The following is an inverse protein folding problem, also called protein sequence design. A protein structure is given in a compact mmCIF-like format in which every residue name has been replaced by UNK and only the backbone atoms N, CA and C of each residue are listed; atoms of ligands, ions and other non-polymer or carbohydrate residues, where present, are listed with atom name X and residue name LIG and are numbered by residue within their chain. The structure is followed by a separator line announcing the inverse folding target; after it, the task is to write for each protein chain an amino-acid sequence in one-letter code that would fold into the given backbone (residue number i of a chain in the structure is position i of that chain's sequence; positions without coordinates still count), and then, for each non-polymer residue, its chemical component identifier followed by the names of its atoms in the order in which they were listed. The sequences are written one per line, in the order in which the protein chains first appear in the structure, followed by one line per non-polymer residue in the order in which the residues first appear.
data_IF_564431722044
#
_entry.id   IF_564431722044
#
_cell.length_a   1.000
_cell.length_b   1.000
_cell.length_c   1.000
_cell.angle_alpha   90.00
_cell.angle_beta   90.00
_cell.angle_gamma   90.00
#
_symmetry.space_group_name_H-M   'P 1'
#
loop_
_entity.id
_entity.type
_entity.pdbx_description
1 polymer ?
#
# COMPACT_ATOMS: atom_id res chain seq x y z
N UNK A 1 24.87 -7.56 -23.93
CA UNK A 1 25.12 -7.63 -22.26
C UNK A 1 24.78 -6.06 -21.39
N UNK A 2 23.07 -6.13 -20.79
CA UNK A 2 22.62 -5.28 -20.16
C UNK A 2 23.01 -5.89 -18.59
N UNK A 3 24.63 -4.84 -17.86
CA UNK A 3 24.53 -4.84 -16.57
C UNK A 3 23.03 -4.23 -15.81
N UNK A 4 22.21 -4.98 -15.00
CA UNK A 4 21.22 -5.09 -14.40
C UNK A 4 21.62 -3.95 -13.21
N UNK A 5 21.70 -2.68 -12.78
CA UNK A 5 21.99 -2.39 -11.99
C UNK A 5 21.23 -2.53 -10.78
N UNK A 6 21.49 -3.52 -9.99
CA UNK A 6 21.25 -3.72 -8.33
C UNK A 6 21.37 -2.51 -7.32
N UNK A 7 20.69 -1.49 -7.77
CA UNK A 7 20.74 -0.39 -6.73
C UNK A 7 20.36 -0.94 -5.49
N UNK A 8 21.45 -1.53 -4.37
CA UNK A 8 21.23 -1.39 -3.10
C UNK A 8 21.21 -0.60 -2.00
N UNK A 9 20.03 0.01 -2.22
CA UNK A 9 19.73 0.77 -1.56
C UNK A 9 19.18 0.23 -0.21
N UNK A 10 19.72 0.28 0.72
CA UNK A 10 18.94 0.06 2.44
C UNK A 10 17.67 1.06 2.92
N UNK A 11 16.83 0.50 2.68
CA UNK A 11 15.82 1.23 3.28
C UNK A 11 15.09 0.95 4.73
N UNK A 12 14.47 1.84 5.54
CA UNK A 12 14.11 1.35 7.34
C UNK A 12 12.84 0.84 7.03
N UNK A 13 12.34 0.71 5.46
CA UNK A 13 11.15 -0.23 5.94
C UNK A 13 10.64 -0.50 4.38
N UNK A 14 10.21 -1.51 3.98
CA UNK A 14 9.36 -1.93 2.69
C UNK A 14 7.84 -2.89 3.26
N UNK A 15 7.12 -2.09 2.81
CA UNK A 15 5.73 -2.36 2.99
C UNK A 15 5.46 -2.75 1.49
N UNK A 16 4.79 -4.41 1.58
CA UNK A 16 4.28 -5.24 0.37
C UNK A 16 2.71 -5.39 0.36
N UNK A 17 2.15 -4.48 -0.45
CA UNK A 17 0.80 -4.19 -0.66
C UNK A 17 0.26 -2.79 -0.09
N UNK A 18 -0.89 -2.46 -1.38
CA UNK A 18 -1.45 -1.20 -1.27
C UNK A 18 -2.65 -1.23 -0.69
N UNK A 19 -3.31 -2.18 0.11
CA UNK A 19 -4.71 -2.25 0.46
C UNK A 19 -4.73 -1.04 1.93
N UNK A 20 -5.61 -1.45 2.68
CA UNK A 20 -5.50 -0.45 3.95
C UNK A 20 -4.86 -0.11 4.79
N UNK A 21 -4.10 -2.03 5.28
CA UNK A 21 -2.91 -2.57 5.72
C UNK A 21 -1.59 -1.73 5.13
N UNK A 22 -1.24 -1.63 4.42
CA UNK A 22 0.07 -0.85 3.88
C UNK A 22 -0.24 0.41 3.76
N UNK A 23 -1.11 1.44 3.04
CA UNK A 23 -1.64 2.54 3.41
C UNK A 23 -1.33 3.72 4.38
N UNK A 24 -2.54 2.61 5.55
CA UNK A 24 -1.93 2.72 6.75
C UNK A 24 -0.60 3.07 7.71
N UNK A 25 -0.21 1.61 7.27
CA UNK A 25 1.49 1.46 7.91
C UNK A 25 1.87 2.67 7.31
N UNK A 26 2.11 2.70 5.67
CA UNK A 26 3.33 4.20 5.23
C UNK A 26 2.78 5.33 6.15
N UNK A 27 1.45 5.82 6.15
CA UNK A 27 1.20 6.68 6.42
C UNK A 27 1.45 7.32 8.40
N UNK A 28 1.55 5.85 9.19
CA UNK A 28 2.50 5.96 10.64
C UNK A 28 3.34 6.23 10.37
N UNK A 29 4.39 5.68 9.57
CA UNK A 29 5.90 5.42 9.66
C UNK A 29 6.27 6.71 9.21
N UNK A 30 5.54 7.27 8.17
CA UNK A 30 5.59 9.08 8.33
C UNK A 30 5.26 9.94 8.94
N UNK A 31 4.40 10.03 9.79
CA UNK A 31 4.05 10.87 11.10
C UNK A 31 5.00 9.99 12.31
N UNK A 32 5.46 9.18 12.50
CA UNK A 32 6.85 8.46 13.09
C UNK A 32 7.99 9.50 12.61
N UNK A 33 7.64 9.79 11.72
CA UNK A 33 9.44 10.67 10.85
C UNK A 33 10.20 9.65 10.73
N UNK A 34 9.78 8.40 10.10
CA UNK A 34 10.84 7.18 8.98
C UNK A 34 10.09 7.57 7.88
N UNK A 35 10.91 8.34 6.68
CA UNK A 35 10.33 8.56 5.56
C UNK A 35 11.16 8.18 4.57
N UNK A 36 12.01 7.03 4.97
CA UNK A 36 13.01 5.93 3.77
C UNK A 36 11.79 4.59 3.98
N UNK A 37 11.25 4.44 3.26
CA UNK A 37 10.18 3.48 2.80
C UNK A 37 9.67 3.46 1.54
N UNK A 38 9.35 2.16 1.25
CA UNK A 38 8.91 2.06 -0.25
C UNK A 38 7.46 1.16 0.19
N UNK A 39 6.28 1.22 -0.46
CA UNK A 39 5.18 0.60 -1.13
C UNK A 39 5.33 -0.28 -1.87
N UNK A 40 5.50 -1.53 -2.01
CA UNK A 40 5.33 -2.25 -3.45
C UNK A 40 3.70 -3.23 -3.56
N UNK A 41 3.77 -2.99 -4.85
CA UNK A 41 1.75 -3.64 -4.83
C UNK A 41 2.24 -3.90 -6.46
N UNK A 42 1.78 -5.18 -6.31
CA UNK A 42 1.79 -5.92 -7.67
C UNK A 42 0.65 -5.75 -8.94
N UNK A 43 -0.16 -4.99 -8.20
CA UNK A 43 -1.25 -4.27 -8.94
C UNK A 43 -1.12 -2.50 -9.93
N UNK A 44 -1.59 -2.45 -10.63
CA UNK A 44 -1.06 -1.02 -11.76
C UNK A 44 -2.36 0.10 -10.68
N UNK A 45 -2.68 -0.60 -9.45
CA UNK A 45 -3.40 0.65 -8.76
C UNK A 45 -3.47 0.15 -6.96
N UNK A 46 -3.55 1.23 -6.56
CA UNK A 46 -3.77 1.17 -4.84
C UNK A 46 -4.96 0.61 -4.56
N UNK A 47 -5.55 0.07 -3.59
CA UNK A 47 -6.75 -0.69 -3.25
C UNK A 47 -6.60 -1.97 -2.73
N UNK A 48 -6.00 -2.56 -2.71
CA UNK A 48 -6.40 -4.25 -2.64
C UNK A 48 -7.22 -5.02 -3.34
N UNK A 49 -7.86 -5.48 -1.47
CA UNK A 49 -9.60 -5.81 -1.42
C UNK A 49 -10.49 -4.93 -1.83
N UNK A 50 -10.44 -3.31 -2.03
CA UNK A 50 -11.32 -2.57 -2.18
C UNK A 50 -10.98 -2.23 -4.32
N UNK A 51 -9.76 -2.65 -4.56
CA UNK A 51 -9.54 -2.54 -6.08
C UNK A 51 -10.23 -3.86 -6.88
N UNK A 52 -10.04 -5.09 -6.16
CA UNK A 52 -10.26 -6.40 -6.76
C UNK A 52 -11.40 -7.13 -6.71
N UNK A 53 -12.10 -6.29 -6.01
CA UNK A 53 -13.57 -6.73 -6.09
C UNK A 53 -14.63 -5.64 -6.41
N UNK A 54 -14.77 -5.51 -7.76
CA UNK A 54 -15.21 -4.44 -8.06
C UNK A 54 -17.10 -4.95 -8.62
N UNK A 55 -17.10 -6.20 -8.78
CA UNK A 55 -18.63 -6.39 -9.14
C UNK A 55 -19.90 -5.83 -8.67
N UNK A 56 -20.84 -5.98 -9.32
CA UNK A 56 -22.29 -5.29 -8.82
C UNK A 56 -22.34 -5.87 -7.32
N UNK A 57 -22.98 -5.02 -6.47
CA UNK A 57 -23.53 -5.19 -5.23
C UNK A 57 -21.48 -4.93 -3.89
N UNK A 58 -20.83 -5.26 -4.30
CA UNK A 58 -19.65 -5.01 -3.63
C UNK A 58 -19.44 -3.55 -2.73
N UNK A 59 -19.62 -4.14 -1.00
CA UNK A 59 -19.51 -3.07 -0.47
C UNK A 59 -19.18 -3.47 0.60
N UNK A 60 -19.11 -2.53 2.11
CA UNK A 60 -19.14 -3.39 3.26
C UNK A 60 -20.11 -4.05 4.33
N UNK A 61 -20.26 -4.73 4.88
CA UNK A 61 -20.92 -4.93 5.94
C UNK A 61 -20.76 -4.05 7.31
N UNK A 62 -19.42 -3.11 7.31
CA UNK A 62 -19.57 -2.62 8.72
C UNK A 62 -20.02 -1.13 8.42
N UNK A 63 -20.65 -0.01 9.29
CA UNK A 63 -21.26 0.94 9.05
C UNK A 63 -20.00 1.56 8.86
N UNK A 64 -20.08 3.00 7.70
CA UNK A 64 -19.20 3.49 6.73
C UNK A 64 -18.68 4.37 8.07
N UNK A 65 -18.93 4.86 9.06
CA UNK A 65 -18.20 6.10 9.84
C UNK A 65 -16.89 4.94 10.55
N UNK A 66 -17.19 3.43 10.84
CA UNK A 66 -16.32 2.92 11.05
C UNK A 66 -15.07 2.43 10.74
N UNK A 67 -15.46 2.45 9.25
CA UNK A 67 -14.50 1.65 7.85
C UNK A 67 -13.71 2.89 7.50
N UNK A 68 -12.67 3.26 8.20
CA UNK A 68 -12.28 4.44 8.19
C UNK A 68 -10.77 4.52 8.94
N UNK A 69 -9.86 5.18 8.64
CA UNK A 69 -8.57 5.28 9.72
C UNK A 69 -9.09 6.16 10.71
N UNK A 70 -8.50 5.76 11.98
CA UNK A 70 -9.26 6.72 12.75
C UNK A 70 -8.37 8.16 12.76
N UNK A 71 -7.20 8.70 12.47
CA UNK A 71 -6.58 9.56 12.27
C UNK A 71 -7.33 10.41 10.79
N UNK A 72 -7.79 9.45 9.87
CA UNK A 72 -8.16 10.32 8.92
C UNK A 72 -10.20 9.77 8.82
N UNK A 73 -11.22 10.59 9.56
CA UNK A 73 -12.18 10.06 9.26
C UNK A 73 -12.83 10.68 7.84
N UNK A 74 -13.75 9.89 7.86
CA UNK A 74 -14.41 10.58 6.44
C UNK A 74 -16.57 10.70 7.18
N UNK A 75 -16.67 11.81 6.71
CA UNK A 75 -17.97 12.50 7.05
C UNK A 75 -19.39 12.14 6.13
N UNK A 76 -18.59 12.36 5.02
CA UNK A 76 -19.85 12.63 3.64
C UNK A 76 -19.72 11.60 3.29
N UNK A 77 -19.66 10.04 3.28
CA UNK A 77 -20.38 8.61 2.83
C UNK A 77 -21.58 8.87 2.64
N UNK A 78 -22.01 8.44 1.13
CA UNK A 78 -23.12 8.27 0.51
C UNK A 78 -24.21 7.08 0.93
N UNK A 79 -23.40 6.57 2.07
CA UNK A 79 -24.41 5.47 2.69
C UNK A 79 -24.22 4.88 3.73
N UNK A 80 -24.98 4.52 4.51
CA UNK A 80 -24.70 3.83 5.75
C UNK A 80 -23.59 2.69 5.99
N UNK A 81 -23.97 2.15 4.86
CA UNK A 81 -22.49 0.73 4.83
C UNK A 81 -22.27 1.14 3.07
N UNK A 82 -20.82 1.27 2.71
CA UNK A 82 -19.87 1.98 1.81
C UNK A 82 -19.90 1.04 1.07
N UNK A 83 -19.89 1.05 -0.66
CA UNK A 83 -19.77 0.36 -1.49
C UNK A 83 -18.79 0.42 -1.85
N UNK A 84 -18.08 -0.16 -2.55
CA UNK A 84 -16.64 -0.45 -2.99
C UNK A 84 -16.11 0.75 -3.09
N UNK A 85 -16.74 1.12 -4.90
CA UNK A 85 -15.99 2.82 -5.41
C UNK A 85 -15.88 3.61 -4.26
N UNK A 86 -16.80 3.92 -3.12
CA UNK A 86 -16.50 5.02 -2.26
C UNK A 86 -15.11 4.47 -1.35
N UNK A 87 -15.09 3.47 -1.07
CA UNK A 87 -14.30 2.82 -0.15
C UNK A 87 -12.78 3.20 -0.99
N UNK A 88 -13.13 2.44 -2.30
CA UNK A 88 -11.55 3.00 -3.37
C UNK A 88 -11.45 3.69 -3.27
N UNK A 89 -12.24 5.12 -3.44
CA UNK A 89 -11.81 6.38 -3.61
C UNK A 89 -11.11 6.96 -2.31
N UNK A 90 -11.66 6.44 -1.36
CA UNK A 90 -11.38 6.81 0.25
C UNK A 90 -9.77 6.38 0.19
N UNK A 91 -9.52 5.45 -0.05
CA UNK A 91 -8.34 4.78 -0.23
C UNK A 91 -7.15 5.89 -1.20
N UNK A 92 -7.82 6.27 -1.93
CA UNK A 92 -7.21 7.05 -2.91
C UNK A 92 -6.91 8.46 -2.55
N UNK A 93 -7.41 8.84 -1.92
CA UNK A 93 -8.00 10.59 -1.24
C UNK A 93 -6.38 10.36 -0.41
N UNK A 94 -6.44 8.93 0.94
CA UNK A 94 -5.51 9.15 1.91
C UNK A 94 -4.24 9.19 1.04
N UNK A 95 -4.18 8.29 0.16
CA UNK A 95 -2.60 8.16 -0.71
C UNK A 95 -2.12 9.62 -1.31
N UNK A 96 -3.34 10.32 -1.71
CA UNK A 96 -2.69 11.64 -2.35
C UNK A 96 -2.87 12.76 -1.32
N UNK A 97 -3.73 12.86 -0.14
CA UNK A 97 -3.59 13.60 0.57
C UNK A 97 -1.96 13.68 1.58
N UNK A 98 -2.07 12.34 2.09
CA UNK A 98 -0.34 11.93 2.29
C UNK A 98 0.57 11.93 1.84
N UNK A 99 0.61 12.75 0.17
CA UNK A 99 1.75 12.70 0.06
C UNK A 99 2.36 11.03 -0.54
N UNK A 100 1.87 9.91 -1.07
CA UNK A 100 2.67 8.53 -0.96
C UNK A 100 2.63 8.35 -2.23
N UNK A 101 2.35 8.85 -3.08
CA UNK A 101 2.35 8.63 -4.83
C UNK A 101 3.95 8.01 -5.36
N UNK A 102 5.09 9.05 -4.55
CA UNK A 102 6.45 9.03 -4.73
C UNK A 102 7.01 7.98 -4.10
N UNK A 103 6.30 7.24 -2.92
CA UNK A 103 6.94 5.99 -2.15
C UNK A 103 6.08 4.90 -3.24
N UNK A 104 5.16 5.05 -3.78
CA UNK A 104 4.30 3.96 -4.69
C UNK A 104 4.91 3.03 -5.58
N UNK A 105 5.67 1.79 -5.84
CA UNK A 105 6.26 0.97 -7.02
C UNK A 105 4.72 0.49 -7.41
N UNK A 106 4.01 0.11 -8.26
CA UNK A 106 3.04 -0.03 -8.78
C UNK A 106 3.68 -1.54 -9.87
N UNK A 107 2.78 -2.28 -10.33
CA UNK A 107 3.03 -3.41 -11.05
C UNK A 107 4.27 -4.12 -10.75
N UNK A 108 4.73 -4.25 -9.27
CA UNK A 108 5.83 -5.22 -8.69
C UNK A 108 5.22 -6.24 -8.16
N UNK A 109 5.76 -7.80 -8.43
CA UNK A 109 4.94 -8.85 -7.42
C UNK A 109 6.58 -8.76 -6.97
N UNK A 110 6.44 -9.39 -5.31
CA UNK A 110 7.54 -9.54 -4.09
C UNK A 110 7.35 -11.51 -4.74
N UNK A 111 8.27 -11.78 -5.20
CA UNK A 111 8.17 -13.31 -4.98
C UNK A 111 8.96 -13.75 -3.98
N UNK A 112 9.87 -13.41 -3.51
CA UNK A 112 10.33 -13.92 -2.07
C UNK A 112 10.88 -12.22 -1.00
N UNK A 113 10.61 -12.61 0.36
CA UNK A 113 11.65 -12.21 1.53
C UNK A 113 12.39 -12.68 2.35
N UNK A 114 13.88 -12.33 2.26
CA UNK A 114 14.63 -13.45 2.56
C UNK A 114 15.03 -12.65 3.99
N UNK A 115 15.52 -12.99 5.11
CA UNK A 115 16.26 -12.07 6.15
C UNK A 115 17.85 -12.72 6.01
N UNK A 116 18.21 -12.01 5.60
CA UNK A 116 19.74 -12.15 5.89
C UNK A 116 20.71 -11.83 7.56
N UNK A 117 20.86 -12.87 7.83
CA UNK A 117 21.33 -12.33 9.60
C UNK A 117 22.71 -12.09 9.60
N UNK A 118 23.53 -12.26 8.98
CA UNK A 118 24.97 -11.72 8.76
C UNK A 118 24.72 -10.03 8.48
N UNK A 119 24.00 -9.53 7.47
CA UNK A 119 23.55 -7.99 7.27
C UNK A 119 22.52 -7.69 8.26
N UNK A 120 21.80 -8.72 9.04
CA UNK A 120 20.75 -8.10 9.42
C UNK A 120 19.84 -7.08 8.99
N UNK A 121 19.29 -7.56 7.82
CA UNK A 121 18.42 -7.19 6.65
C UNK A 121 17.55 -7.99 5.95
N UNK A 122 16.21 -7.63 5.73
CA UNK A 122 15.62 -7.83 4.70
C UNK A 122 15.87 -8.10 3.15
N UNK A 123 16.12 -9.37 2.69
CA UNK A 123 16.39 -9.00 0.92
C UNK A 123 15.12 -9.09 0.13
N UNK A 124 14.61 -8.78 -0.42
CA UNK A 124 13.26 -8.95 -1.37
C UNK A 124 13.47 -9.04 -2.66
N UNK A 125 13.29 -9.85 -3.44
CA UNK A 125 13.25 -10.65 -4.66
C UNK A 125 11.59 -10.23 -5.07
N UNK A 126 11.90 -9.18 -6.68
CA UNK A 126 10.59 -9.28 -7.53
C UNK A 126 10.37 -10.92 -8.09
N UNK A 127 9.56 -11.18 -8.86
CA UNK A 127 9.32 -11.67 -9.99
C UNK A 127 10.13 -12.00 -11.58
N UNK A 128 10.32 -10.61 -11.81
CA UNK A 128 11.36 -10.22 -12.63
C UNK A 128 13.09 -10.39 -12.05
N UNK A 129 13.04 -10.81 -10.85
CA UNK A 129 14.57 -10.88 -10.38
C UNK A 129 15.51 -9.40 -9.93
N UNK A 130 14.64 -8.52 -9.70
CA UNK A 130 15.14 -7.17 -9.73
C UNK A 130 15.09 -7.66 -7.48
N UNK A 131 16.39 -7.18 -6.91
CA UNK A 131 16.91 -7.43 -5.52
C UNK A 131 16.84 -6.24 -4.84
#
# INVERSE_FOLDING_TARGET
MHKKNHSNTVLSAIIIGSGFGGIGMAIQLDQAGISDFLIIEKANDVGGTWRDNDYPGSGCDVPSHLYSYSFEPRTDWPHKYARQPDIHAYIKHCVSKYGLRSRLRLGCEIQSARFDEGQGLWCLTSIDGEE
#
